data_IF_694518338550
#
_entry.id   IF_694518338550
#
_cell.length_a   1.000
_cell.length_b   1.000
_cell.length_c   1.000
_cell.angle_alpha   90.00
_cell.angle_beta   90.00
_cell.angle_gamma   90.00
#
_symmetry.space_group_name_H-M   'P 1'
#
loop_
_entity.id
_entity.type
_entity.pdbx_description
1 polymer ?
#
# COMPACT_ATOMS: atom_id res chain seq x y z
N UNK A 1 -14.72 41.11 -30.20
CA UNK A 1 -15.37 41.99 -28.99
C UNK A 1 -16.84 41.56 -28.54
N UNK A 2 -16.84 41.24 -27.38
CA UNK A 2 -18.34 40.90 -26.34
C UNK A 2 -17.62 39.81 -25.40
N UNK A 3 -17.20 40.42 -24.40
CA UNK A 3 -17.16 39.67 -23.15
C UNK A 3 -18.54 38.97 -22.91
N UNK A 4 -18.17 37.23 -22.19
CA UNK A 4 -18.76 36.66 -21.59
C UNK A 4 -18.21 36.00 -19.99
N UNK A 5 -18.65 37.11 -19.38
CA UNK A 5 -18.30 37.01 -17.77
C UNK A 5 -20.05 37.43 -16.96
N UNK A 6 -20.39 36.32 -16.83
CA UNK A 6 -21.85 36.45 -16.03
C UNK A 6 -22.23 35.59 -15.60
N UNK A 7 -22.45 35.41 -13.83
CA UNK A 7 -22.63 34.13 -13.21
C UNK A 7 -23.75 33.75 -13.09
N UNK A 8 -23.87 31.95 -13.59
CA UNK A 8 -24.63 30.93 -13.92
C UNK A 8 -25.80 31.14 -12.46
N UNK A 9 -26.81 31.46 -12.58
CA UNK A 9 -28.19 31.59 -12.16
C UNK A 9 -28.69 30.06 -12.22
N UNK A 10 -28.67 29.63 -10.97
CA UNK A 10 -29.33 27.93 -10.77
C UNK A 10 -30.87 27.75 -10.28
N UNK A 11 -31.72 28.98 -10.52
CA UNK A 11 -32.77 28.49 -10.22
C UNK A 11 -33.47 28.54 -11.22
N UNK A 12 -33.96 27.20 -11.36
CA UNK A 12 -36.01 26.61 -12.03
C UNK A 12 -35.75 24.90 -12.58
N UNK A 13 -36.60 24.52 -11.27
CA UNK A 13 -37.03 23.31 -11.42
C UNK A 13 -38.79 22.86 -11.67
N UNK A 14 -38.80 22.68 -12.92
CA UNK A 14 -40.66 22.71 -13.14
C UNK A 14 -41.02 21.55 -12.53
N UNK A 15 -42.46 21.60 -11.96
CA UNK A 15 -42.91 20.82 -11.24
C UNK A 15 -44.47 19.97 -11.53
N UNK A 16 -44.41 18.37 -10.83
CA UNK A 16 -45.32 17.69 -10.68
C UNK A 16 -45.83 16.86 -10.69
N UNK A 17 -46.24 15.69 -10.07
CA UNK A 17 -48.06 14.90 -9.92
C UNK A 17 -47.60 13.56 -10.35
N UNK A 18 -47.86 12.64 -9.71
CA UNK A 18 -49.07 12.30 -8.61
C UNK A 18 -49.08 11.23 -7.48
N UNK A 19 -49.28 11.11 -6.49
CA UNK A 19 -48.97 9.78 -5.60
C UNK A 19 -50.63 9.49 -4.77
N UNK A 20 -51.01 8.50 -4.35
CA UNK A 20 -51.24 8.71 -3.20
C UNK A 20 -50.83 7.44 -1.97
N UNK A 21 -50.35 7.94 -0.55
CA UNK A 21 -51.01 7.96 0.32
C UNK A 21 -50.96 7.07 1.21
N UNK A 22 -50.37 6.72 2.20
CA UNK A 22 -50.91 7.52 3.41
C UNK A 22 -49.46 6.88 4.57
N UNK A 23 -48.74 7.66 5.28
CA UNK A 23 -48.96 7.99 6.52
C UNK A 23 -47.74 8.95 7.55
N UNK A 24 -48.06 10.01 8.17
CA UNK A 24 -47.49 10.99 8.60
C UNK A 24 -45.88 10.74 9.64
N UNK A 25 -45.10 10.69 9.50
CA UNK A 25 -43.79 11.60 10.11
C UNK A 25 -43.07 12.23 9.93
N UNK A 26 -42.76 12.99 8.68
CA UNK A 26 -41.73 13.76 8.01
C UNK A 26 -40.67 14.62 9.01
N UNK A 27 -39.34 13.90 9.13
CA UNK A 27 -38.23 14.43 9.63
C UNK A 27 -38.22 15.53 8.25
N UNK A 28 -38.15 16.58 8.51
CA UNK A 28 -37.63 17.95 7.42
C UNK A 28 -36.14 17.93 7.49
N UNK A 29 -35.05 17.24 6.59
CA UNK A 29 -33.85 17.83 6.36
C UNK A 29 -33.83 19.13 6.92
N UNK A 30 -33.07 19.56 7.95
CA UNK A 30 -32.64 20.58 8.09
C UNK A 30 -30.99 20.48 7.39
N UNK A 31 -30.93 22.02 6.97
CA UNK A 31 -29.31 21.64 6.35
C UNK A 31 -28.47 22.05 7.28
N UNK A 32 -27.85 21.18 7.35
CA UNK A 32 -26.87 21.13 8.77
C UNK A 32 -25.63 22.10 8.18
N UNK A 33 -25.46 23.58 8.99
CA UNK A 33 -24.75 24.44 8.57
C UNK A 33 -23.77 24.13 9.46
N UNK A 34 -22.39 24.25 9.06
CA UNK A 34 -21.10 24.32 9.34
C UNK A 34 -20.88 24.60 10.47
N UNK A 35 -21.32 25.76 11.09
CA UNK A 35 -21.90 26.36 13.40
C UNK A 35 -22.49 25.09 13.33
N UNK A 36 -23.38 24.40 12.94
CA UNK A 36 -24.16 23.21 14.03
C UNK A 36 -22.99 21.61 13.71
N UNK A 37 -22.28 21.87 13.18
CA UNK A 37 -21.35 20.69 13.19
C UNK A 37 -20.06 21.15 14.32
N UNK A 38 -20.00 22.43 14.36
CA UNK A 38 -19.20 22.70 15.75
C UNK A 38 -19.86 22.87 16.79
N UNK A 39 -21.13 23.34 17.12
CA UNK A 39 -21.69 23.08 17.90
C UNK A 39 -21.95 21.55 18.62
N UNK A 40 -22.23 20.57 17.56
CA UNK A 40 -22.68 19.09 18.06
C UNK A 40 -21.21 18.37 18.45
N UNK A 41 -19.81 19.13 17.68
CA UNK A 41 -17.99 18.75 18.30
C UNK A 41 -18.30 19.32 19.80
N UNK A 42 -18.74 20.31 20.08
CA UNK A 42 -18.11 20.58 21.39
C UNK A 42 -19.46 20.08 22.14
N UNK A 43 -20.70 19.77 21.98
CA UNK A 43 -21.22 19.22 22.71
C UNK A 43 -20.84 17.56 23.39
N UNK A 44 -20.33 17.13 22.42
CA UNK A 44 -20.02 15.59 22.52
C UNK A 44 -18.34 15.61 22.99
N UNK A 45 -18.13 16.45 23.24
CA UNK A 45 -17.11 16.85 23.92
C UNK A 45 -17.09 17.14 25.61
N UNK A 46 -18.33 17.73 25.33
CA UNK A 46 -19.06 18.28 26.92
C UNK A 46 -19.49 16.98 27.74
N UNK A 47 -20.28 16.22 26.41
CA UNK A 47 -20.79 14.60 26.92
C UNK A 47 -19.48 13.66 27.48
N UNK A 48 -18.62 13.73 27.01
CA UNK A 48 -17.48 12.12 26.65
C UNK A 48 -17.34 12.54 28.47
N UNK A 49 -16.73 13.62 28.68
CA UNK A 49 -16.20 15.13 30.31
C UNK A 49 -17.61 14.17 31.28
N UNK A 50 -18.37 14.05 31.15
CA UNK A 50 -19.60 13.82 31.92
C UNK A 50 -19.54 12.66 32.02
N UNK A 51 -19.91 11.88 31.13
CA UNK A 51 -19.61 10.38 31.16
C UNK A 51 -18.55 9.31 31.88
N UNK A 52 -17.44 10.14 32.25
CA UNK A 52 -16.39 9.77 33.04
C UNK A 52 -16.19 9.59 34.27
N UNK A 53 -17.62 9.92 34.91
CA UNK A 53 -17.41 10.18 36.59
C UNK A 53 -18.70 8.80 36.97
N UNK A 54 -18.92 7.92 36.64
CA UNK A 54 -19.51 6.67 36.81
C UNK A 54 -18.55 5.20 37.10
N UNK A 55 -18.24 4.99 38.23
CA UNK A 55 -17.21 3.86 39.15
C UNK A 55 -18.22 2.52 39.13
N UNK A 56 -17.52 1.36 38.64
CA UNK A 56 -17.96 0.10 38.84
C UNK A 56 -17.54 -0.41 39.98
N UNK A 57 -18.23 -1.27 40.72
CA UNK A 57 -18.10 -1.94 41.87
C UNK A 57 -16.81 -2.84 42.04
N UNK A 58 -16.00 -3.16 42.80
CA UNK A 58 -15.06 -3.94 42.56
C UNK A 58 -15.94 -5.67 42.70
N UNK A 59 -14.89 -6.67 42.00
CA UNK A 59 -14.55 -7.93 42.51
C UNK A 59 -13.44 -8.30 42.00
N UNK A 60 -12.52 -8.86 42.89
CA UNK A 60 -11.05 -9.42 43.05
C UNK A 60 -11.21 -10.58 41.74
N UNK A 61 -10.31 -11.38 40.89
CA UNK A 61 -8.73 -11.19 41.36
C UNK A 61 -7.76 -11.56 40.11
N UNK A 62 -6.72 -10.95 40.21
CA UNK A 62 -5.42 -10.99 39.65
C UNK A 62 -4.82 -11.22 37.85
N UNK A 63 -4.97 -9.63 37.42
CA UNK A 63 -4.50 -8.93 36.76
C UNK A 63 -3.15 -7.64 36.85
N UNK A 64 -3.45 -7.21 38.51
CA UNK A 64 -3.12 -5.88 38.43
C UNK A 64 -1.93 -5.22 38.15
N UNK A 65 -0.51 -5.98 37.82
CA UNK A 65 0.67 -5.80 37.68
C UNK A 65 0.97 -5.14 35.93
N UNK A 66 0.27 -5.79 35.01
CA UNK A 66 0.19 -5.33 33.83
C UNK A 66 -0.77 -3.71 33.71
N UNK A 67 -1.62 -3.47 34.60
CA UNK A 67 -2.43 -2.56 34.30
C UNK A 67 -2.01 -1.49 35.10
N UNK A 68 -1.05 -1.53 36.09
CA UNK A 68 -0.60 -0.34 36.37
C UNK A 68 0.51 0.11 35.77
N UNK A 69 1.41 -0.52 34.76
CA UNK A 69 2.48 -0.08 34.02
C UNK A 69 1.62 0.34 32.75
N UNK A 70 0.34 0.06 32.12
CA UNK A 70 0.10 0.50 31.04
C UNK A 70 -1.11 2.16 31.82
N UNK A 71 -1.48 2.16 33.09
CA UNK A 71 -1.74 3.72 33.40
C UNK A 71 -0.32 4.23 33.44
N UNK A 72 1.05 3.71 33.80
CA UNK A 72 1.43 4.90 33.89
C UNK A 72 2.22 5.18 32.61
N UNK A 73 2.62 4.71 31.85
CA UNK A 73 2.26 4.83 30.36
C UNK A 73 1.47 5.52 29.58
N UNK A 74 -0.10 5.81 30.05
CA UNK A 74 -1.01 6.58 28.99
C UNK A 74 -0.97 7.51 29.60
N UNK A 75 -0.04 7.93 31.22
CA UNK A 75 -0.03 9.11 31.62
C UNK A 75 0.95 9.72 31.66
N UNK A 76 1.87 9.39 31.26
CA UNK A 76 3.28 10.04 30.54
C UNK A 76 2.90 10.51 29.11
N UNK A 77 2.21 9.40 28.25
CA UNK A 77 1.72 9.79 26.48
C UNK A 77 0.80 11.66 26.61
N UNK A 78 -0.16 11.13 27.85
CA UNK A 78 -1.11 12.43 27.92
C UNK A 78 -0.31 13.63 28.83
N UNK A 79 0.60 13.72 29.12
CA UNK A 79 1.42 14.84 29.88
C UNK A 79 2.14 15.20 28.87
N UNK A 80 3.22 14.30 27.60
CA UNK A 80 3.70 14.86 26.56
C UNK A 80 2.62 15.81 25.39
N UNK A 81 1.55 15.01 25.27
CA UNK A 81 0.29 15.70 24.48
C UNK A 81 0.31 16.74 24.68
N UNK A 82 -0.42 16.84 26.01
CA UNK A 82 -0.80 18.03 26.91
C UNK A 82 0.35 19.43 26.60
N UNK A 83 1.63 18.95 26.49
CA UNK A 83 2.76 20.07 26.82
C UNK A 83 2.69 20.11 25.38
N UNK A 84 2.73 19.49 24.48
CA UNK A 84 2.79 19.61 22.67
C UNK A 84 1.86 20.82 22.55
N UNK A 85 0.47 20.52 22.63
CA UNK A 85 -0.78 21.51 22.80
C UNK A 85 -0.29 22.87 23.31
N UNK A 86 0.13 22.55 24.67
CA UNK A 86 1.04 24.15 24.89
C UNK A 86 1.88 24.89 24.35
N UNK A 87 2.82 24.34 23.45
CA UNK A 87 3.94 24.40 23.04
C UNK A 87 3.08 24.94 21.40
N UNK A 88 2.11 24.36 20.74
CA UNK A 88 1.80 24.43 19.45
C UNK A 88 0.64 25.73 18.94
N UNK A 89 1.55 26.83 18.96
CA UNK A 89 1.26 28.32 18.45
C UNK A 89 2.02 28.56 16.81
N UNK A 90 1.48 27.66 15.98
CA UNK A 90 1.68 27.32 14.34
C UNK A 90 2.01 26.37 14.32
N UNK A 91 1.41 25.26 13.38
CA UNK A 91 2.06 24.25 12.89
C UNK A 91 2.40 24.92 11.44
N UNK A 92 3.58 24.98 10.86
CA UNK A 92 4.02 24.86 9.72
C UNK A 92 4.32 23.48 9.81
N UNK A 93 3.33 22.86 8.75
CA UNK A 93 3.07 21.67 8.31
C UNK A 93 4.23 21.23 7.36
N UNK A 94 5.72 20.77 8.46
CA UNK A 94 6.85 19.98 7.79
C UNK A 94 6.43 18.79 6.51
N UNK A 95 6.61 19.38 5.12
CA UNK A 95 6.78 18.41 4.20
C UNK A 95 7.25 17.03 4.66
N UNK A 96 6.43 16.30 5.32
CA UNK A 96 6.77 14.59 5.35
C UNK A 96 6.69 14.37 4.01
N UNK A 97 6.62 12.67 3.96
CA UNK A 97 7.06 12.36 2.43
C UNK A 97 8.74 12.03 1.90
N UNK A 98 9.30 10.66 1.90
CA UNK A 98 10.37 10.19 1.64
C UNK A 98 10.26 10.37 0.05
N UNK A 99 11.46 10.71 -1.11
CA UNK A 99 11.19 10.71 -2.37
C UNK A 99 12.09 9.32 -2.53
N UNK A 100 10.87 8.26 -2.89
CA UNK A 100 11.57 6.76 -3.15
C UNK A 100 12.09 6.65 -4.31
N UNK A 101 11.54 7.46 -5.64
CA UNK A 101 11.95 7.25 -7.31
C UNK A 101 12.44 8.30 -7.67
N UNK A 102 14.23 8.24 -8.39
CA UNK A 102 15.07 8.85 -8.84
C UNK A 102 14.67 8.36 -9.85
N UNK A 103 15.89 8.93 -10.90
CA UNK A 103 15.60 8.48 -12.35
C UNK A 103 15.37 6.99 -12.58
N UNK A 104 14.49 6.76 -13.66
CA UNK A 104 14.18 5.61 -14.13
C UNK A 104 15.18 5.17 -14.87
N UNK A 105 15.71 3.60 -15.00
CA UNK A 105 16.14 2.95 -16.54
C UNK A 105 15.75 2.73 -17.46
N UNK A 106 16.97 2.33 -18.33
CA UNK A 106 15.81 1.90 -19.90
C UNK A 106 15.22 0.44 -19.45
N UNK A 107 14.05 0.60 -20.25
CA UNK A 107 13.27 -0.58 -19.62
C UNK A 107 13.91 -2.19 -20.59
N UNK A 108 13.82 -3.45 -20.41
CA UNK A 108 14.04 -4.13 -21.29
C UNK A 108 13.58 -4.31 -22.66
N UNK A 109 14.19 -5.12 -23.81
CA UNK A 109 13.67 -4.87 -24.96
C UNK A 109 12.87 -5.94 -24.71
N UNK A 110 11.20 -5.24 -25.42
CA UNK A 110 10.21 -6.56 -25.53
C UNK A 110 10.02 -6.94 -26.87
N UNK A 111 10.86 -7.43 -27.61
CA UNK A 111 11.09 -7.97 -28.33
C UNK A 111 11.30 -9.69 -27.67
N UNK A 112 10.06 -11.00 -27.89
CA UNK A 112 10.39 -11.87 -27.47
C UNK A 112 10.04 -12.86 -28.68
N UNK A 113 11.26 -12.78 -29.62
CA UNK A 113 11.64 -14.15 -29.96
C UNK A 113 11.06 -16.18 -29.97
N UNK A 114 10.60 -16.06 -28.66
CA UNK A 114 10.50 -17.45 -28.07
C UNK A 114 8.51 -17.42 -28.29
N UNK A 115 8.07 -16.18 -28.41
CA UNK A 115 6.68 -16.74 -29.06
C UNK A 115 6.72 -16.91 -30.39
N UNK A 116 7.35 -16.61 -31.33
CA UNK A 116 6.94 -17.31 -32.63
C UNK A 116 6.76 -18.54 -32.36
N UNK A 117 7.27 -19.42 -31.47
CA UNK A 117 7.41 -21.17 -31.74
C UNK A 117 6.71 -21.58 -30.39
N UNK A 118 5.83 -20.88 -29.94
CA UNK A 118 4.88 -21.14 -28.70
C UNK A 118 3.70 -22.10 -29.16
N UNK A 119 3.58 -22.72 -28.59
CA UNK A 119 2.50 -24.36 -29.11
C UNK A 119 1.16 -23.48 -29.18
N UNK A 120 0.27 -22.71 -28.73
CA UNK A 120 -0.34 -21.93 -28.83
C UNK A 120 -0.34 -20.71 -30.43
N UNK A 121 0.60 -20.12 -30.22
CA UNK A 121 0.09 -19.55 -31.43
C UNK A 121 0.63 -21.06 -32.95
N UNK A 122 1.83 -21.86 -32.92
CA UNK A 122 1.65 -23.00 -33.94
C UNK A 122 0.89 -23.66 -33.81
N UNK A 123 -0.46 -23.81 -33.21
CA UNK A 123 -1.82 -24.73 -33.13
C UNK A 123 -2.50 -23.98 -34.15
N UNK A 124 -2.62 -22.25 -33.88
CA UNK A 124 -3.31 -21.49 -34.42
C UNK A 124 -2.95 -21.48 -35.89
N UNK A 125 -1.74 -21.38 -36.40
CA UNK A 125 -1.15 -21.42 -37.74
C UNK A 125 -1.41 -22.50 -38.23
N UNK A 126 -2.12 -23.74 -37.71
CA UNK A 126 -1.85 -25.23 -38.38
C UNK A 126 -3.55 -25.54 -38.48
N UNK A 127 -4.29 -24.67 -37.99
CA UNK A 127 -5.43 -25.04 -38.34
C UNK A 127 -5.98 -24.31 -39.59
N UNK A 128 -7.19 -24.89 -40.35
CA UNK A 128 -8.17 -24.19 -41.30
C UNK A 128 -8.67 -23.13 -40.83
N UNK A 129 -8.45 -22.40 -39.17
CA UNK A 129 -8.75 -20.83 -38.73
C UNK A 129 -7.72 -19.97 -39.67
N UNK A 130 -6.50 -20.42 -39.86
CA UNK A 130 -5.57 -19.53 -40.35
C UNK A 130 -5.39 -19.00 -41.71
N UNK A 131 -6.53 -20.02 -42.45
CA UNK A 131 -7.04 -19.30 -43.82
C UNK A 131 -7.94 -17.87 -43.58
N UNK A 132 -8.46 -17.63 -42.40
CA UNK A 132 -9.18 -16.69 -42.35
C UNK A 132 -8.21 -15.36 -42.16
N UNK A 133 -7.19 -15.83 -40.93
CA UNK A 133 -6.46 -14.44 -40.13
C UNK A 133 -5.53 -14.73 -41.12
N UNK A 134 -5.13 -15.52 -42.11
CA UNK A 134 -3.70 -15.15 -42.38
C UNK A 134 -2.40 -14.68 -41.33
N UNK A 135 -2.18 -15.66 -40.18
CA UNK A 135 -1.39 -16.12 -39.16
C UNK A 135 0.36 -16.38 -39.77
N UNK A 136 1.02 -15.34 -39.93
CA UNK A 136 2.49 -15.27 -40.11
C UNK A 136 3.22 -15.44 -38.99
N UNK A 137 4.64 -15.99 -39.29
CA UNK A 137 5.36 -15.67 -38.25
C UNK A 137 5.85 -14.49 -37.56
N UNK A 138 5.73 -13.47 -38.75
CA UNK A 138 5.68 -11.50 -38.56
C UNK A 138 4.47 -10.77 -38.05
N UNK A 139 3.53 -11.51 -37.77
CA UNK A 139 2.68 -10.87 -37.64
C UNK A 139 2.01 -11.64 -35.81
N UNK A 140 2.47 -12.84 -35.70
CA UNK A 140 1.80 -13.52 -34.59
C UNK A 140 1.92 -13.01 -32.85
N UNK A 141 2.64 -12.33 -33.15
CA UNK A 141 2.94 -11.01 -31.67
C UNK A 141 2.23 -10.04 -31.94
N UNK A 142 1.48 -9.43 -33.05
CA UNK A 142 0.63 -8.39 -32.68
C UNK A 142 -0.85 -9.32 -32.66
N UNK A 143 -1.31 -10.76 -32.94
CA UNK A 143 -2.05 -11.29 -33.10
C UNK A 143 -2.14 -11.62 -31.29
N UNK A 144 -1.10 -11.86 -30.88
CA UNK A 144 -1.18 -12.40 -29.16
C UNK A 144 -1.54 -11.13 -28.59
N UNK A 145 -1.09 -9.93 -28.98
CA UNK A 145 -1.17 -8.88 -28.39
C UNK A 145 -2.68 -7.96 -28.25
N UNK A 146 -3.50 -8.48 -29.68
CA UNK A 146 -4.93 -8.54 -29.64
C UNK A 146 -5.80 -9.65 -28.83
N UNK A 147 -5.02 -10.85 -28.47
CA UNK A 147 -5.93 -11.68 -27.76
C UNK A 147 -5.73 -11.46 -26.22
N UNK A 148 -4.60 -10.82 -25.89
CA UNK A 148 -4.40 -10.39 -24.58
C UNK A 148 -5.69 -9.38 -24.21
N UNK A 149 -5.27 -8.19 -25.13
CA UNK A 149 -6.37 -6.89 -25.05
C UNK A 149 -7.76 -7.42 -24.82
N UNK A 150 -8.03 -8.33 -25.61
CA UNK A 150 -9.56 -8.35 -25.62
C UNK A 150 -9.75 -9.57 -24.89
N UNK A 151 -8.90 -10.28 -24.19
CA UNK A 151 -9.26 -11.33 -22.86
C UNK A 151 -9.63 -12.70 -23.23
N UNK A 152 -9.16 -12.90 -24.63
CA UNK A 152 -9.62 -14.23 -25.32
C UNK A 152 -8.08 -14.83 -25.24
N UNK A 153 -6.72 -14.71 -24.12
CA UNK A 153 -5.64 -15.40 -24.42
C UNK A 153 -6.29 -15.99 -22.33
N UNK A 154 -6.56 -15.39 -21.82
CA UNK A 154 -6.78 -15.98 -20.42
C UNK A 154 -8.06 -17.25 -20.71
N UNK A 155 -9.02 -16.70 -21.08
CA UNK A 155 -10.14 -17.61 -21.40
C UNK A 155 -9.62 -18.80 -21.98
N UNK A 156 -8.56 -18.71 -23.56
CA UNK A 156 -7.82 -20.34 -24.04
C UNK A 156 -7.50 -20.41 -22.92
N UNK A 157 -6.23 -19.54 -21.88
CA UNK A 157 -5.69 -20.35 -21.06
C UNK A 157 -6.60 -21.35 -20.11
N UNK A 158 -7.63 -20.74 -19.69
CA UNK A 158 -8.48 -21.47 -18.33
C UNK A 158 -8.75 -23.16 -19.00
N UNK A 159 -9.37 -22.93 -20.67
CA UNK A 159 -9.94 -24.04 -21.41
C UNK A 159 -8.68 -25.17 -21.47
N UNK A 160 -7.71 -24.18 -22.04
CA UNK A 160 -5.82 -25.28 -21.77
C UNK A 160 -5.99 -26.29 -20.82
N UNK A 161 -5.93 -25.45 -19.24
CA UNK A 161 -5.48 -25.44 -18.16
C UNK A 161 -4.27 -25.47 -18.28
N UNK A 162 -3.31 -24.88 -19.23
CA UNK A 162 -2.08 -24.59 -19.50
C UNK A 162 -1.40 -23.36 -19.60
N UNK A 163 -0.13 -22.41 -18.93
CA UNK A 163 0.58 -21.42 -19.63
C UNK A 163 1.86 -21.34 -19.88
N UNK A 164 1.91 -21.51 -21.08
CA UNK A 164 3.67 -21.87 -21.68
C UNK A 164 4.43 -20.66 -20.87
N UNK A 165 5.93 -21.36 -21.15
CA UNK A 165 6.87 -20.50 -20.34
C UNK A 165 6.84 -19.08 -21.47
N UNK A 166 6.65 -18.75 -22.61
CA UNK A 166 7.03 -18.16 -23.77
C UNK A 166 5.95 -16.65 -23.09
N UNK A 167 4.32 -17.64 -23.17
CA UNK A 167 3.53 -16.89 -22.39
C UNK A 167 3.94 -16.14 -21.68
N UNK A 168 3.80 -16.77 -20.54
CA UNK A 168 4.13 -15.97 -18.90
C UNK A 168 5.16 -15.26 -18.96
N UNK A 169 6.72 -15.08 -19.72
CA UNK A 169 7.29 -14.57 -19.41
C UNK A 169 7.47 -12.95 -20.26
N UNK A 170 6.19 -13.38 -21.90
CA UNK A 170 6.10 -12.17 -22.36
C UNK A 170 5.25 -11.10 -21.88
N UNK A 171 4.20 -11.96 -20.93
CA UNK A 171 2.72 -11.10 -20.52
C UNK A 171 3.61 -10.55 -19.12
N UNK A 172 4.27 -11.11 -18.59
CA UNK A 172 4.89 -10.58 -17.09
C UNK A 172 5.54 -9.10 -17.64
N UNK A 173 6.53 -9.53 -18.70
CA UNK A 173 7.71 -8.45 -19.01
C UNK A 173 6.36 -7.42 -19.71
N UNK A 174 5.60 -7.78 -20.31
CA UNK A 174 4.30 -6.53 -20.68
C UNK A 174 3.39 -5.93 -20.05
N UNK A 175 3.49 -6.40 -18.47
CA UNK A 175 3.16 -6.03 -17.57
C UNK A 175 4.11 -4.80 -16.83
N UNK A 176 4.89 -5.66 -16.78
CA UNK A 176 6.13 -4.23 -16.30
C UNK A 176 6.71 -3.07 -17.04
N UNK A 177 6.97 -3.66 -18.44
CA UNK A 177 7.88 -2.23 -18.91
C UNK A 177 7.28 -1.54 -20.02
N UNK A 178 6.12 -2.53 -20.77
CA UNK A 178 5.18 -1.47 -21.56
C UNK A 178 4.78 -0.13 -20.85
N UNK A 179 4.62 0.23 -22.46
CA UNK A 179 4.67 2.03 -22.79
C UNK A 179 3.05 1.84 -23.17
N UNK A 180 2.77 1.14 -23.72
CA UNK A 180 1.21 1.02 -23.42
C UNK A 180 0.00 0.85 -22.40
N UNK A 181 -0.61 1.44 -21.46
CA UNK A 181 -1.65 1.09 -20.87
C UNK A 181 -2.49 0.31 -20.88
N UNK A 182 -2.77 0.21 -22.03
CA UNK A 182 -3.79 -1.35 -22.38
C UNK A 182 -3.17 -2.46 -22.20
N UNK A 183 -2.31 -2.82 -22.79
CA UNK A 183 -1.04 -3.93 -22.97
C UNK A 183 -1.07 -4.24 -21.28
N UNK A 184 -0.70 -3.56 -20.70
CA UNK A 184 0.17 -2.97 -18.97
C UNK A 184 -1.25 -3.90 -18.43
N UNK A 185 -2.21 -3.06 -18.25
CA UNK A 185 -3.71 -3.65 -17.71
C UNK A 185 -3.45 -4.92 -17.92
N UNK A 186 -4.10 -5.40 -19.50
CA UNK A 186 -4.77 -6.83 -19.84
C UNK A 186 -3.32 -7.87 -19.27
N UNK A 187 -2.40 -7.51 -19.27
CA UNK A 187 -1.27 -8.71 -18.94
C UNK A 187 -1.59 -8.59 -17.23
N UNK A 188 -1.93 -7.48 -16.41
CA UNK A 188 -1.96 -7.54 -15.35
C UNK A 188 -2.92 -8.53 -14.78
N UNK A 189 -4.32 -8.11 -15.40
CA UNK A 189 -5.51 -8.72 -15.42
C UNK A 189 -5.30 -10.03 -15.53
N UNK A 190 -4.80 -10.28 -16.92
CA UNK A 190 -3.92 -12.07 -17.50
C UNK A 190 -3.61 -12.38 -15.67
N UNK A 191 -2.73 -11.80 -15.34
CA UNK A 191 -2.01 -12.74 -14.15
C UNK A 191 -2.97 -12.46 -13.22
N UNK A 192 -3.64 -11.78 -12.69
CA UNK A 192 -4.10 -11.78 -11.40
C UNK A 192 -5.53 -12.69 -11.72
N UNK A 193 -6.14 -12.71 -12.97
CA UNK A 193 -7.07 -13.99 -13.19
C UNK A 193 -6.37 -15.41 -13.35
N UNK A 194 -5.30 -15.43 -13.74
CA UNK A 194 -4.59 -16.85 -13.85
C UNK A 194 -4.08 -17.54 -11.94
N UNK A 195 -3.70 -16.99 -11.57
CA UNK A 195 -3.22 -16.64 -10.22
C UNK A 195 -4.07 -16.68 -8.77
N UNK A 196 -5.86 -15.48 -8.79
CA UNK A 196 -6.56 -15.48 -8.17
C UNK A 196 -7.62 -16.83 -8.74
N UNK A 197 -7.64 -18.14 -9.57
CA UNK A 197 -7.99 -18.64 -9.72
C UNK A 197 -8.48 -19.70 -8.61
N UNK A 198 -9.41 -19.07 -7.86
CA UNK A 198 -9.66 -20.22 -6.48
C UNK A 198 -9.87 -21.65 -7.53
N UNK A 199 -9.30 -22.62 -6.88
CA UNK A 199 -9.72 -24.69 -6.88
C UNK A 199 -11.58 -24.59 -6.76
N UNK A 200 -12.39 -23.54 -7.94
CA UNK A 200 -13.74 -24.01 -7.67
C UNK A 200 -13.48 -25.42 -8.05
N UNK A 201 -14.90 -26.20 -7.27
CA UNK A 201 -15.38 -27.79 -7.38
C UNK A 201 -15.53 -27.98 -8.79
N UNK A 202 -15.19 -27.44 -9.80
CA UNK A 202 -14.65 -28.21 -11.46
C UNK A 202 -13.92 -27.65 -12.02
N UNK A 203 -12.68 -26.68 -12.04
CA UNK A 203 -12.00 -25.98 -12.73
C UNK A 203 -10.64 -26.99 -12.65
N UNK A 204 -10.05 -27.02 -13.69
CA UNK A 204 -8.94 -27.86 -13.44
C UNK A 204 -7.51 -26.97 -12.81
N UNK A 205 -6.76 -27.22 -12.51
CA UNK A 205 -5.21 -26.79 -11.50
C UNK A 205 -4.89 -26.12 -13.17
N UNK A 206 -4.36 -24.63 -13.51
CA UNK A 206 -3.57 -24.32 -14.78
C UNK A 206 -2.52 -24.81 -14.05
N UNK A 207 -1.68 -25.69 -14.71
CA UNK A 207 -0.26 -25.63 -14.97
C UNK A 207 0.23 -24.55 -15.51
N UNK A 208 1.25 -23.81 -14.81
CA UNK A 208 1.98 -22.42 -15.32
C UNK A 208 3.49 -23.09 -15.24
N UNK A 209 3.85 -22.95 -16.63
CA UNK A 209 5.56 -23.97 -16.56
C UNK A 209 6.79 -22.41 -16.38
N UNK A 210 6.11 -21.50 -15.71
CA UNK A 210 7.06 -20.62 -15.27
C UNK A 210 6.16 -19.23 -14.69
N UNK A 211 6.62 -19.20 -13.24
CA UNK A 211 6.75 -17.77 -12.38
C UNK A 211 7.49 -16.93 -12.02
N UNK A 212 6.84 -15.73 -12.06
CA UNK A 212 7.64 -14.45 -11.68
C UNK A 212 8.67 -14.92 -10.36
N UNK A 213 10.07 -14.66 -10.76
CA UNK A 213 10.95 -14.44 -8.92
C UNK A 213 10.83 -13.13 -8.64
N UNK A 214 11.07 -12.86 -7.05
CA UNK A 214 11.24 -12.11 -6.65
C UNK A 214 12.64 -11.07 -7.25
N UNK A 215 13.33 -12.14 -7.75
CA UNK A 215 14.68 -11.21 -8.55
C UNK A 215 14.60 -10.22 -9.33
N UNK A 216 13.45 -10.62 -10.27
CA UNK A 216 12.66 -10.04 -11.28
C UNK A 216 11.40 -8.79 -11.04
N UNK A 217 10.90 -8.59 -10.16
CA UNK A 217 10.06 -7.97 -9.41
C UNK A 217 11.15 -6.86 -8.54
N UNK A 218 12.22 -7.07 -8.53
CA UNK A 218 13.04 -6.40 -7.76
C UNK A 218 13.84 -5.33 -8.74
N UNK A 219 14.42 -6.12 -9.64
CA UNK A 219 15.00 -5.50 -10.88
C UNK A 219 14.30 -5.08 -11.78
N UNK A 220 13.08 -4.92 -11.60
CA UNK A 220 11.92 -3.87 -11.88
C UNK A 220 12.10 -2.72 -11.48
N UNK A 221 12.19 -2.66 -9.97
CA UNK A 221 11.67 -1.48 -9.28
C UNK A 221 12.84 -1.04 -9.13
N UNK A 222 14.34 -1.42 -9.57
CA UNK A 222 15.42 -0.97 -10.21
C UNK A 222 15.39 -0.10 -11.30
N UNK A 223 14.48 -0.51 -11.86
CA UNK A 223 14.23 0.20 -13.55
C UNK A 223 13.65 1.41 -13.09
N UNK A 224 12.36 0.81 -12.39
CA UNK A 224 11.84 2.65 -12.06
C UNK A 224 12.44 3.67 -11.14
N UNK A 225 13.84 3.10 -10.97
CA UNK A 225 14.57 4.20 -10.31
C UNK A 225 14.53 3.86 -8.62
N UNK A 226 13.82 2.73 -8.20
CA UNK A 226 13.60 2.62 -6.74
C UNK A 226 15.03 2.42 -6.05
N UNK A 227 14.74 3.76 -4.57
CA UNK A 227 15.86 3.53 -3.98
C UNK A 227 15.85 3.29 -2.70
N UNK A 228 16.22 1.92 -2.45
CA UNK A 228 16.37 1.08 -1.44
C UNK A 228 17.09 1.50 0.14
N UNK A 229 18.25 1.68 -0.36
CA UNK A 229 19.66 2.15 0.31
C UNK A 229 19.02 3.70 0.32
N UNK A 230 18.75 4.50 1.08
CA UNK A 230 18.67 6.40 1.17
C UNK A 230 20.46 6.50 1.64
N UNK A 231 21.13 5.85 2.04
CA UNK A 231 22.52 5.80 2.57
C UNK A 231 23.64 6.41 1.12
N UNK A 232 23.43 5.90 0.20
CA UNK A 232 24.37 5.98 -1.04
C UNK A 232 24.23 7.60 -2.21
N UNK A 233 22.98 8.12 -2.05
CA UNK A 233 22.81 9.38 -2.72
C UNK A 233 23.01 10.48 -2.13
N UNK A 234 24.01 11.05 -1.61
CA UNK A 234 24.25 12.41 -1.67
C UNK A 234 24.80 13.09 -2.63
N UNK A 235 25.50 12.45 -3.81
CA UNK A 235 25.53 12.95 -4.80
C UNK A 235 25.15 12.95 -6.29
N UNK A 236 25.21 13.49 -6.57
CA UNK A 236 24.74 14.69 -8.55
C UNK A 236 23.86 13.80 -8.78
N UNK A 237 23.08 14.19 -9.89
CA UNK A 237 22.89 15.22 -10.45
C UNK A 237 21.86 16.44 -11.04
N UNK A 238 21.88 17.71 -10.98
CA UNK A 238 21.23 18.44 -11.85
C UNK A 238 21.37 17.98 -13.36
N UNK A 239 20.16 17.00 -13.80
CA UNK A 239 19.88 16.93 -14.66
C UNK A 239 18.33 16.99 -15.11
N UNK A 240 17.69 17.49 -15.85
CA UNK A 240 16.41 18.31 -16.00
C UNK A 240 15.93 16.81 -17.12
N UNK A 241 15.75 15.43 -16.35
CA UNK A 241 15.46 14.18 -17.24
C UNK A 241 14.15 14.20 -17.22
N UNK A 242 13.05 13.91 -17.92
CA UNK A 242 11.84 14.43 -18.00
C UNK A 242 10.92 13.39 -16.75
N UNK A 243 11.46 12.30 -16.60
CA UNK A 243 10.70 11.24 -15.60
C UNK A 243 11.36 10.55 -14.67
N UNK A 244 11.01 12.11 -13.38
CA UNK A 244 10.95 11.78 -12.13
C UNK A 244 9.80 11.62 -11.99
N UNK A 245 9.40 10.72 -11.00
CA UNK A 245 8.15 10.40 -9.88
C UNK A 245 7.64 8.23 -10.65
N UNK A 246 6.50 8.04 -9.10
CA UNK A 246 6.76 6.41 -9.34
C UNK A 246 5.96 6.24 -10.79
N UNK A 247 6.79 5.06 -11.41
CA UNK A 247 6.75 4.38 -13.12
C UNK A 247 4.62 4.37 -13.25
N UNK A 248 4.26 4.62 -14.48
CA UNK A 248 3.06 3.94 -14.81
C UNK A 248 2.60 2.68 -14.38
N UNK A 249 3.82 2.12 -14.51
CA UNK A 249 3.44 0.26 -14.22
C UNK A 249 3.37 0.03 -12.56
N UNK A 250 3.81 1.20 -11.78
CA UNK A 250 3.93 0.72 -10.08
C UNK A 250 2.64 -0.29 -9.76
N UNK A 251 1.37 0.19 -10.54
CA UNK A 251 0.13 -0.30 -10.07
C UNK A 251 0.14 -1.77 -10.93
N UNK A 252 0.41 -1.77 -11.38
CA UNK A 252 0.80 -3.24 -11.96
C UNK A 252 1.36 -4.21 -11.14
N UNK A 253 2.59 -4.00 -10.93
CA UNK A 253 3.06 -4.24 -10.15
C UNK A 253 2.89 -4.53 -8.46
N UNK A 254 2.59 -3.70 -7.89
CA UNK A 254 1.50 -3.69 -6.76
C UNK A 254 0.46 -5.21 -6.67
N UNK A 255 -0.38 -4.70 -8.10
CA UNK A 255 -1.53 -6.26 -8.08
C UNK A 255 -0.94 -7.47 -8.78
N UNK A 256 0.56 -7.46 -9.30
CA UNK A 256 1.54 -8.61 -9.41
C UNK A 256 1.31 -9.15 -7.84
N UNK A 257 2.39 -8.81 -6.91
CA UNK A 257 2.41 -8.87 -5.50
C UNK A 257 1.20 -9.85 -4.89
N UNK A 258 0.15 -8.63 -5.10
CA UNK A 258 -0.93 -9.07 -4.61
C UNK A 258 -1.34 -10.30 -4.98
N UNK A 259 -1.50 -10.99 -6.10
CA UNK A 259 -1.66 -12.44 -7.07
C UNK A 259 -0.78 -13.27 -6.62
N UNK A 260 0.74 -13.13 -6.60
CA UNK A 260 1.47 -14.30 -6.34
C UNK A 260 1.23 -14.07 -4.62
N UNK A 261 1.15 -13.36 -3.71
CA UNK A 261 1.13 -14.10 -2.35
C UNK A 261 -0.51 -14.28 -2.02
N UNK A 262 -1.53 -14.95 -3.12
CA UNK A 262 -2.85 -15.97 -3.38
C UNK A 262 -2.43 -16.87 -3.31
N UNK A 263 -0.93 -17.34 -3.81
CA UNK A 263 -0.71 -18.38 -4.30
C UNK A 263 0.41 -19.09 -3.15
N UNK A 264 0.38 -19.81 -2.24
CA UNK A 264 1.56 -20.09 -1.55
C UNK A 264 2.78 -20.68 -2.26
N UNK A 265 3.91 -20.35 -1.64
CA UNK A 265 5.47 -20.40 -2.01
C UNK A 265 5.80 -20.28 -3.43
N UNK A 266 4.99 -19.18 -4.10
CA UNK A 266 5.93 -18.14 -5.25
C UNK A 266 7.08 -17.40 -4.12
N UNK A 267 7.20 -16.84 -2.99
CA UNK A 267 7.94 -16.13 -2.39
C UNK A 267 8.58 -16.89 -1.34
N UNK A 268 10.13 -16.95 -1.10
CA UNK A 268 10.72 -17.25 0.00
C UNK A 268 10.53 -16.36 1.66
N UNK A 269 10.54 -16.74 2.42
CA UNK A 269 10.46 -15.77 3.72
C UNK A 269 10.78 -14.41 3.39
N UNK A 270 12.57 -14.41 3.20
CA UNK A 270 13.16 -13.75 2.76
C UNK A 270 12.71 -12.72 2.11
N UNK A 271 12.34 -12.82 0.66
CA UNK A 271 11.90 -11.97 -0.20
C UNK A 271 10.51 -11.34 0.38
N UNK A 272 9.83 -12.04 0.80
CA UNK A 272 8.49 -11.24 1.56
C UNK A 272 8.93 -10.80 2.74
N UNK A 273 9.71 -11.16 3.45
CA UNK A 273 10.21 -9.86 3.85
C UNK A 273 10.83 -8.21 3.76
N UNK A 274 11.30 -8.86 2.65
CA UNK A 274 11.67 -7.51 1.67
C UNK A 274 11.01 -6.62 1.10
N UNK A 275 9.63 -7.54 0.73
CA UNK A 275 8.33 -7.14 -0.17
C UNK A 275 7.77 -6.26 1.04
N UNK A 276 7.11 -6.55 2.51
CA UNK A 276 6.73 -5.52 3.02
C UNK A 276 7.77 -4.69 3.66
N UNK A 277 8.72 -4.42 3.55
CA UNK A 277 9.84 -3.35 3.63
C UNK A 277 9.83 -2.23 2.37
N UNK A 278 9.72 -2.84 1.14
CA UNK A 278 9.02 -1.89 -0.06
C UNK A 278 8.27 -1.42 0.08
N UNK A 279 6.91 -2.15 0.67
CA UNK A 279 5.59 -1.35 0.30
C UNK A 279 5.67 -0.54 1.76
N UNK A 280 6.08 -0.62 2.82
CA UNK A 280 6.42 0.36 3.60
C UNK A 280 6.77 1.57 2.94
N UNK A 281 8.02 1.61 2.25
CA UNK A 281 9.01 2.94 1.78
C UNK A 281 7.97 3.17 0.47
N UNK A 282 6.88 2.29 -0.37
CA UNK A 282 5.35 2.83 -1.43
C UNK A 282 4.94 3.77 -0.25
N UNK A 283 4.41 3.15 1.00
CA UNK A 283 3.66 4.16 1.86
C UNK A 283 4.30 5.58 2.11
N UNK A 284 5.55 5.67 2.13
CA UNK A 284 5.62 6.77 2.63
C UNK A 284 6.32 8.18 1.71
N UNK A 285 6.28 7.66 0.47
CA UNK A 285 5.61 8.40 -0.62
C UNK A 285 4.77 8.97 -1.10
N UNK A 286 4.69 10.75 -0.98
CA UNK A 286 3.61 11.21 -0.88
C UNK A 286 3.01 10.88 -2.63
N UNK A 287 4.12 10.70 -3.61
CA UNK A 287 3.48 10.48 -5.10
C UNK A 287 2.63 9.36 -5.05
N UNK A 288 2.80 8.45 -3.88
CA UNK A 288 1.62 7.56 -4.16
C UNK A 288 0.40 7.19 -3.46
N UNK A 289 0.28 8.46 -2.85
CA UNK A 289 -0.97 8.43 -2.37
C UNK A 289 -2.41 7.96 -2.74
N UNK A 290 -2.60 8.21 -3.94
CA UNK A 290 -3.56 7.95 -4.62
C UNK A 290 -3.55 6.46 -4.76
N UNK A 291 -2.36 5.31 -4.42
CA UNK A 291 -2.18 3.68 -4.18
C UNK A 291 -2.52 3.75 -2.79
N UNK A 292 -2.77 4.45 -1.89
CA UNK A 292 -2.90 3.77 -0.07
C UNK A 292 -3.24 2.58 -0.34
N UNK A 293 -5.37 2.45 -0.71
CA UNK A 293 -6.00 1.47 -0.53
C UNK A 293 -5.30 0.02 -1.06
N UNK A 294 -4.76 0.35 -2.23
CA UNK A 294 -3.90 -0.75 -3.29
C UNK A 294 -2.62 -1.27 -2.13
N UNK A 295 -2.03 -0.53 -1.74
CA UNK A 295 -0.81 -0.61 -1.18
C UNK A 295 -0.95 -1.41 0.27
N UNK A 296 -2.44 -0.69 1.07
CA UNK A 296 -2.63 -1.16 2.32
C UNK A 296 -3.31 -3.01 2.23
N UNK A 297 -3.84 -3.17 1.45
CA UNK A 297 -4.65 -4.33 0.95
C UNK A 297 -3.42 -5.18 0.32
N UNK A 298 -2.37 -4.79 0.04
CA UNK A 298 -1.07 -5.58 -0.48
C UNK A 298 -0.18 -5.87 0.71
N UNK A 299 -0.37 -5.03 1.27
CA UNK A 299 0.79 -4.62 3.16
C UNK A 299 0.17 -6.46 3.51
N UNK A 300 -1.62 -6.30 3.88
CA UNK A 300 -1.56 -7.29 4.34
C UNK A 300 -2.22 -8.43 4.00
N UNK A 301 -1.77 -8.50 2.52
CA UNK A 301 -1.78 -10.05 1.75
C UNK A 301 -0.63 -10.78 2.25
N UNK A 302 0.65 -9.66 1.94
CA UNK A 302 1.86 -10.20 2.28
C UNK A 302 2.00 -10.53 3.42
N UNK A 303 1.84 -9.88 4.68
CA UNK A 303 2.03 -10.32 6.20
C UNK A 303 1.22 -11.52 6.31
N UNK A 304 -0.13 -11.71 5.49
CA UNK A 304 -0.78 -13.15 5.56
C UNK A 304 0.14 -14.11 4.97
N UNK A 305 0.74 -13.62 4.46
CA UNK A 305 1.53 -15.10 3.47
C UNK A 305 2.08 -15.51 4.18
N UNK A 306 2.96 -16.02 5.71
CA UNK A 306 3.89 -15.62 6.35
C UNK A 306 2.95 -17.11 7.06
N UNK A 307 3.85 -18.36 7.47
CA UNK A 307 2.93 -18.78 8.89
C UNK A 307 3.37 -18.27 10.13
N UNK A 308 2.84 -18.86 11.01
CA UNK A 308 2.60 -18.01 12.44
C UNK A 308 3.87 -18.53 12.97
N UNK A 309 4.87 -19.73 12.77
CA UNK A 309 6.22 -19.69 13.28
C UNK A 309 6.83 -18.57 12.70
N UNK A 310 6.71 -18.63 11.04
CA UNK A 310 7.39 -17.68 10.23
C UNK A 310 7.56 -16.07 10.87
N UNK A 311 6.40 -15.67 10.86
CA UNK A 311 5.77 -14.45 11.31
C UNK A 311 6.42 -13.74 12.18
N UNK A 312 6.44 -14.68 13.33
CA UNK A 312 7.33 -14.23 14.86
C UNK A 312 8.90 -13.51 14.54
N UNK A 313 9.41 -14.50 13.83
CA UNK A 313 10.88 -14.07 13.91
C UNK A 313 10.94 -13.03 12.61
N UNK A 314 10.31 -13.05 10.74
CA UNK A 314 10.05 -11.92 10.37
C UNK A 314 9.91 -10.55 10.50
N UNK A 315 8.78 -10.63 12.08
CA UNK A 315 8.31 -9.48 11.93
C UNK A 315 9.52 -8.82 12.78
N UNK A 316 10.19 -8.85 13.77
CA UNK A 316 11.19 -8.66 14.64
C UNK A 316 12.67 -8.10 13.50
N UNK A 317 12.55 -8.93 12.24
CA UNK A 317 13.85 -8.86 10.99
C UNK A 317 13.61 -7.41 10.63
N UNK A 318 11.97 -7.58 9.98
CA UNK A 318 11.53 -6.34 9.15
C UNK A 318 11.63 -5.01 10.24
N UNK A 319 11.18 -5.15 11.61
CA UNK A 319 11.35 -4.10 12.33
C UNK A 319 12.38 -3.27 12.53
N UNK A 320 13.79 -4.10 12.15
CA UNK A 320 15.06 -3.56 12.60
C UNK A 320 15.59 -3.03 11.26
N UNK A 321 15.29 -4.13 10.55
CA UNK A 321 15.74 -3.81 9.19
C UNK A 321 14.71 -2.00 8.69
N UNK A 322 13.98 -1.79 9.27
CA UNK A 322 13.16 -0.73 9.09
C UNK A 322 13.75 0.69 9.52
N UNK A 323 14.06 0.36 10.75
CA UNK A 323 14.55 1.18 12.04
C UNK A 323 15.63 1.71 11.57
N UNK A 324 16.43 1.02 10.45
CA UNK A 324 18.06 1.30 10.61
C UNK A 324 17.84 2.33 9.54
N UNK A 325 17.07 1.95 8.47
CA UNK A 325 17.12 2.97 6.85
C UNK A 325 16.37 4.04 7.11
N UNK A 326 14.97 4.10 7.72
CA UNK A 326 13.63 5.45 7.85
C UNK A 326 14.67 6.04 8.52
N UNK A 327 14.13 7.96 7.74
CA UNK A 327 14.99 8.73 8.21
C UNK A 327 14.68 8.99 9.96
N UNK A 328 15.66 9.35 10.81
CA UNK A 328 15.02 9.91 12.58
C UNK A 328 14.10 11.03 12.17
N UNK A 329 12.76 11.33 11.46
CA UNK A 329 12.51 12.38 11.18
C UNK A 329 10.86 12.16 11.13
N UNK A 330 9.96 13.30 10.93
CA UNK A 330 8.50 12.72 10.58
C UNK A 330 8.18 11.74 10.51
N UNK A 331 9.09 10.78 9.33
CA UNK A 331 8.64 9.72 8.61
C UNK A 331 9.18 8.49 9.18
N UNK A 332 9.55 9.22 10.44
CA UNK A 332 9.69 7.20 11.53
C UNK A 332 7.92 7.35 12.09
N UNK A 333 7.30 8.53 12.12
CA UNK A 333 6.42 8.15 12.20
C UNK A 333 5.42 7.57 11.46
N UNK A 334 5.41 8.50 10.61
CA UNK A 334 4.69 7.84 9.41
C UNK A 334 4.58 6.81 9.27
N UNK A 335 5.93 6.06 9.17
CA UNK A 335 6.23 4.20 9.10
C UNK A 335 5.85 3.53 10.33
N UNK A 336 5.35 3.92 11.24
CA UNK A 336 4.59 3.39 11.91
C UNK A 336 3.01 3.33 12.10
N UNK A 337 2.64 4.45 11.54
CA UNK A 337 1.38 4.66 11.27
C UNK A 337 0.20 4.49 10.28
N UNK A 338 1.37 4.13 8.97
CA UNK A 338 0.53 3.75 7.91
C UNK A 338 0.59 2.10 8.18
N UNK A 339 0.95 1.12 8.53
CA UNK A 339 1.09 -0.08 9.04
C UNK A 339 -0.40 -0.12 9.42
N UNK A 340 -1.44 -0.69 8.97
CA UNK A 340 -2.27 -0.76 9.46
C UNK A 340 -2.93 -1.66 10.91
N UNK A 341 -4.04 -1.71 11.59
CA UNK A 341 -4.26 -1.76 12.88
C UNK A 341 -5.31 -3.11 12.91
N UNK A 342 -5.70 -3.28 11.85
CA UNK A 342 -6.51 -4.16 11.35
C UNK A 342 -6.66 -5.42 12.23
N UNK A 343 -5.71 -6.08 11.58
CA UNK A 343 -5.31 -7.57 11.90
C UNK A 343 -4.68 -7.96 13.07
N UNK A 344 -4.28 -8.62 13.88
CA UNK A 344 -3.27 -9.10 14.47
C UNK A 344 -1.89 -9.27 14.31
N UNK A 345 -1.62 -9.60 12.86
CA UNK A 345 0.01 -9.67 12.69
C UNK A 345 0.15 -8.50 12.68
N UNK A 346 -0.65 -7.32 11.79
CA UNK A 346 -0.42 -5.89 11.08
C UNK A 346 0.10 -5.39 12.55
N UNK A 347 -0.96 -5.08 13.57
CA UNK A 347 -0.68 -4.76 14.90
C UNK A 347 1.08 -5.14 15.69
N UNK A 348 1.25 -6.21 15.41
CA UNK A 348 2.34 -6.85 15.79
C UNK A 348 3.74 -6.53 14.95
N UNK A 349 3.45 -6.30 13.72
CA UNK A 349 4.22 -5.42 12.63
C UNK A 349 4.65 -4.07 13.23
N UNK A 350 3.26 -3.10 13.38
CA UNK A 350 3.31 -2.09 14.00
C UNK A 350 4.27 -2.01 15.25
N UNK A 351 3.97 -2.68 16.39
CA UNK A 351 4.43 -2.67 17.53
C UNK A 351 5.74 -2.89 17.30
N UNK A 352 6.57 -4.00 16.51
CA UNK A 352 7.94 -4.05 16.54
C UNK A 352 8.55 -3.32 15.86
N UNK A 353 7.92 -2.52 14.47
CA UNK A 353 8.41 -1.26 13.77
C UNK A 353 9.04 -0.09 15.00
N UNK A 354 7.65 0.16 15.78
CA UNK A 354 8.03 1.19 16.85
C UNK A 354 8.70 1.38 17.63
N UNK A 355 8.68 -0.09 18.18
CA UNK A 355 9.93 -0.69 19.18
C UNK A 355 11.26 -0.51 18.25
N UNK A 356 11.71 -0.94 17.54
CA UNK A 356 12.87 -0.94 17.15
C UNK A 356 13.31 0.80 16.64
N UNK A 357 12.17 1.37 15.74
CA UNK A 357 12.81 2.57 15.56
C UNK A 357 12.92 3.62 17.14
N UNK A 358 12.17 3.42 17.99
CA UNK A 358 12.28 3.91 19.54
C UNK A 358 14.10 3.43 19.48
N UNK A 359 14.39 2.49 20.12
CA UNK A 359 15.59 1.69 20.04
C UNK A 359 16.51 2.89 19.02
N UNK A 360 16.60 2.98 18.11
CA UNK A 360 17.81 3.67 17.00
C UNK A 360 17.62 5.31 17.60
N UNK A 361 16.59 5.65 17.77
CA UNK A 361 16.40 7.29 18.17
C UNK A 361 17.27 7.22 19.43
N UNK A 362 17.46 6.21 20.79
CA UNK A 362 18.10 6.66 21.74
C UNK A 362 19.11 5.99 21.82
N UNK A 363 20.06 5.85 20.43
CA UNK A 363 21.77 5.34 20.14
C UNK A 363 21.73 3.78 20.82
N UNK A 364 20.59 3.11 20.53
CA UNK A 364 20.51 1.65 21.41
C UNK A 364 21.18 1.51 22.68
N UNK A 365 21.08 2.91 23.33
CA UNK A 365 21.37 2.83 24.91
C UNK A 365 20.56 1.62 25.88
N UNK A 366 19.46 1.91 25.95
CA UNK A 366 17.78 1.02 26.11
C UNK A 366 17.75 -0.70 25.64
N UNK A 367 18.16 -1.57 26.45
CA UNK A 367 18.65 -3.03 26.43
C UNK A 367 17.17 -3.59 26.41
N UNK A 368 15.62 -2.88 27.13
CA UNK A 368 14.62 -3.39 27.41
C UNK A 368 13.67 -2.32 26.83
N UNK A 369 12.48 -2.44 27.21
CA UNK A 369 11.34 -1.34 27.18
C UNK A 369 11.11 -0.92 28.55
N UNK A 370 11.60 -1.31 29.62
CA UNK A 370 11.39 -0.75 30.79
C UNK A 370 12.51 0.53 31.18
N UNK A 371 13.93 0.24 29.99
CA UNK A 371 14.71 1.54 30.07
C UNK A 371 14.29 2.58 29.18
N UNK A 372 13.95 2.13 27.39
CA UNK A 372 13.37 2.76 26.96
C UNK A 372 12.16 3.54 27.43
N UNK A 373 11.23 3.40 28.18
CA UNK A 373 10.11 3.80 29.00
C UNK A 373 10.81 5.19 29.96
N UNK A 374 11.92 4.65 30.41
CA UNK A 374 12.81 5.56 32.05
C UNK A 374 13.06 6.82 30.57
N UNK A 375 14.02 6.33 29.17
CA UNK A 375 14.38 7.62 28.23
C UNK A 375 12.89 8.57 28.34
N UNK A 376 12.68 7.74 27.55
CA UNK A 376 11.14 8.77 27.40
C UNK A 376 9.98 9.16 28.64
N UNK A 377 10.43 8.94 29.68
CA UNK A 377 9.96 9.61 30.80
C UNK A 377 10.90 11.27 31.41
N UNK A 378 12.28 10.59 31.00
CA UNK A 378 13.43 11.50 30.99
C UNK A 378 13.65 12.72 30.08
N UNK A 379 12.86 12.56 28.60
CA UNK A 379 12.79 13.47 27.80
C UNK A 379 11.74 15.15 27.95
N UNK A 380 12.36 16.36 27.84
CA UNK A 380 11.93 17.51 28.04
C UNK A 380 11.46 18.04 26.64
N UNK A 381 10.27 18.11 26.69
CA UNK A 381 10.07 19.00 25.36
C UNK A 381 10.21 20.29 25.43
N UNK A 382 10.77 20.74 26.61
CA UNK A 382 10.77 22.35 26.66
C UNK A 382 11.75 22.85 25.46
N UNK A 383 13.10 22.19 25.22
CA UNK A 383 14.19 22.14 24.92
C UNK A 383 13.81 22.59 23.16
N UNK A 384 14.61 23.49 22.72
CA UNK A 384 14.06 24.13 21.25
C UNK A 384 15.21 23.61 20.07
N UNK A 385 15.77 22.36 20.13
CA UNK A 385 16.48 21.65 18.90
C UNK A 385 15.60 20.23 18.72
N UNK A 386 14.73 19.98 18.72
CA UNK A 386 13.71 18.77 18.77
C UNK A 386 12.61 19.02 18.04
N UNK A 387 12.61 18.78 16.66
CA UNK A 387 11.72 18.28 16.62
C UNK A 387 11.46 16.67 16.23
N UNK A 388 12.57 16.08 16.68
CA UNK A 388 12.93 14.55 16.54
C UNK A 388 12.32 14.33 18.25
N UNK A 389 12.44 14.80 19.37
CA UNK A 389 11.61 14.70 20.49
C UNK A 389 10.15 15.01 20.36
N UNK A 390 9.69 15.80 19.61
CA UNK A 390 7.97 15.85 19.38
C UNK A 390 7.53 14.50 18.55
N UNK A 391 8.39 14.44 17.59
CA UNK A 391 8.01 12.69 16.94
C UNK A 391 8.32 11.93 17.62
N UNK A 392 8.83 11.44 18.78
CA UNK A 392 8.92 10.67 19.54
C UNK A 392 8.83 10.01 20.49
N UNK A 393 7.89 11.47 20.93
CA UNK A 393 7.17 11.25 22.35
C UNK A 393 5.00 10.74 21.09
N UNK A 394 5.05 10.80 20.35
CA UNK A 394 4.19 10.39 19.60
C UNK A 394 4.04 8.77 18.58
N UNK A 395 5.11 8.57 18.72
CA UNK A 395 5.64 7.19 18.52
C UNK A 395 5.15 6.01 19.99
#
# INVERSE_FOLDING_TARGET
MSDMDGPLDFEMEDPLLISPAINNKQRKKKVIELDDLLKDYYNDKVKHIEKGTKKPRKSYDSDDDMDEKEAKFSQCVNECQNQMDEIGGGEEITEWGIKIFGKQGNPPSLVFPELVSCDLLCSFMNTELNSLVELTTQNGAAFLEGFLVNGWLSKLVFIRGHVEKSIANWTFNLMLYSSKEKLVASACDFWCAILSSEKGVNQLPITIDWFPSYSELKTALEIYGFLFNFLDNVESANTFSECRGPPQNIRAWIKCIMACCQVRNIFSSSNAEEIVEVLIYLLLDRQLQGLLELLHDCLELVVSYFTDEQWSISCEKIGKSLACRVPKDLNCLRAVECISGLSTRSKLLRSAVAHQILLVCFDCKATGEEEIMSLLISINIKDRGTVLVKSQARI
#
